data_IF_811544721561
#
_entry.id   IF_811544721561
#
_cell.length_a   1.000
_cell.length_b   1.000
_cell.length_c   1.000
_cell.angle_alpha   90.00
_cell.angle_beta   90.00
_cell.angle_gamma   90.00
#
_symmetry.space_group_name_H-M   'P 1'
#
loop_
_entity.id
_entity.type
_entity.pdbx_description
1 polymer ?
#
# COMPACT_ATOMS: atom_id res chain seq x y z
N UNK A 1 67.78 -30.70 -22.15
CA UNK A 1 66.92 -29.44 -22.44
C UNK A 1 65.45 -29.82 -23.11
N UNK A 2 64.76 -30.25 -23.07
CA UNK A 2 62.93 -29.53 -23.10
C UNK A 2 62.30 -28.35 -22.90
N UNK A 3 62.37 -27.48 -23.64
CA UNK A 3 61.57 -26.45 -23.49
C UNK A 3 60.20 -27.09 -22.90
N UNK A 4 59.39 -26.70 -22.42
CA UNK A 4 57.45 -26.51 -22.45
C UNK A 4 57.40 -25.32 -22.79
N UNK A 5 56.20 -25.05 -23.64
CA UNK A 5 55.12 -24.10 -24.11
C UNK A 5 54.85 -23.81 -22.90
N UNK A 6 54.67 -22.36 -22.97
CA UNK A 6 53.83 -21.58 -22.65
C UNK A 6 52.62 -21.29 -22.76
N UNK A 7 51.51 -21.89 -21.76
CA UNK A 7 50.07 -21.50 -21.76
C UNK A 7 50.16 -19.94 -21.79
N UNK A 8 49.56 -19.70 -23.14
CA UNK A 8 49.05 -18.49 -22.74
C UNK A 8 47.48 -18.31 -22.56
N UNK A 9 47.02 -18.20 -21.19
CA UNK A 9 46.16 -17.94 -20.28
C UNK A 9 45.35 -16.46 -21.58
N UNK A 10 44.78 -17.37 -22.25
CA UNK A 10 43.64 -16.26 -22.88
C UNK A 10 42.61 -15.40 -21.70
N UNK A 11 42.40 -14.41 -21.22
CA UNK A 11 41.89 -13.84 -20.32
C UNK A 11 40.16 -13.78 -21.18
N UNK A 12 39.79 -15.02 -20.68
CA UNK A 12 38.21 -15.19 -20.81
C UNK A 12 37.46 -13.94 -20.52
N UNK A 13 37.32 -12.89 -21.40
CA UNK A 13 36.45 -11.76 -20.33
C UNK A 13 34.89 -12.80 -19.66
N UNK A 14 35.18 -12.58 -18.50
CA UNK A 14 34.00 -13.19 -17.76
C UNK A 14 32.72 -12.14 -18.52
N UNK A 15 31.51 -12.88 -18.42
CA UNK A 15 30.46 -12.10 -18.89
C UNK A 15 29.70 -11.24 -17.64
N UNK A 16 30.59 -10.65 -17.36
CA UNK A 16 30.41 -9.07 -16.40
C UNK A 16 28.44 -8.46 -16.65
N UNK A 17 28.63 -8.94 -18.11
CA UNK A 17 26.84 -8.34 -18.37
C UNK A 17 25.91 -8.77 -17.63
N UNK A 18 25.91 -10.34 -17.40
CA UNK A 18 23.97 -10.45 -17.53
C UNK A 18 24.00 -10.34 -15.65
N UNK A 19 25.04 -10.17 -15.20
CA UNK A 19 24.59 -10.57 -13.60
C UNK A 19 24.31 -8.96 -13.21
N UNK A 20 25.52 -7.50 -13.99
CA UNK A 20 24.92 -6.59 -13.30
C UNK A 20 23.90 -5.88 -14.49
N UNK A 21 23.46 -6.63 -15.65
CA UNK A 21 22.24 -5.80 -15.93
C UNK A 21 21.16 -6.52 -15.38
N UNK A 22 21.05 -8.09 -14.71
CA UNK A 22 19.69 -8.22 -13.82
C UNK A 22 19.65 -7.53 -12.83
N UNK A 23 21.00 -7.22 -12.05
CA UNK A 23 20.82 -6.50 -10.64
C UNK A 23 20.32 -4.84 -11.03
N UNK A 24 20.64 -4.28 -12.04
CA UNK A 24 20.24 -2.66 -12.44
C UNK A 24 18.72 -2.71 -12.87
N UNK A 25 18.10 -4.01 -13.32
CA UNK A 25 16.97 -4.15 -13.38
C UNK A 25 15.96 -4.30 -12.35
N UNK A 26 16.62 -5.18 -11.16
CA UNK A 26 15.86 -5.41 -10.41
C UNK A 26 15.64 -4.32 -9.62
N UNK A 27 17.03 -3.52 -9.48
CA UNK A 27 16.54 -2.16 -8.39
C UNK A 27 16.14 -1.12 -9.53
N UNK A 28 16.25 -0.87 -10.35
CA UNK A 28 15.06 0.11 -11.16
C UNK A 28 13.67 -0.12 -11.16
N UNK A 29 13.55 -2.20 -11.07
CA UNK A 29 12.13 -2.24 -10.52
C UNK A 29 11.63 -2.07 -9.81
N UNK A 30 12.47 -2.28 -8.95
CA UNK A 30 11.71 -2.22 -6.85
C UNK A 30 12.08 -0.51 -6.78
N UNK A 31 12.48 0.44 -7.07
CA UNK A 31 12.58 1.41 -7.35
C UNK A 31 10.86 2.28 -7.73
N UNK A 32 10.65 1.58 -9.01
CA UNK A 32 9.79 1.65 -9.55
C UNK A 32 8.27 0.97 -8.98
N UNK A 33 8.33 -0.09 -8.41
CA UNK A 33 7.30 -0.36 -7.14
C UNK A 33 6.90 0.58 -5.90
N UNK A 34 8.12 0.80 -5.34
CA UNK A 34 8.53 1.95 -4.41
C UNK A 34 7.62 3.50 -4.90
N UNK A 35 7.85 4.19 -6.07
CA UNK A 35 7.35 4.88 -6.62
C UNK A 35 5.55 4.51 -6.62
N UNK A 36 5.26 3.24 -7.78
CA UNK A 36 3.40 3.45 -7.08
C UNK A 36 3.32 2.95 -5.89
N UNK A 37 4.22 2.11 -4.88
CA UNK A 37 3.51 2.02 -3.32
C UNK A 37 3.20 3.58 -2.78
N UNK A 38 4.43 4.86 -3.26
CA UNK A 38 3.67 5.72 -2.69
C UNK A 38 2.98 6.73 -3.02
N UNK A 39 2.75 6.45 -4.52
CA UNK A 39 1.26 6.84 -5.04
C UNK A 39 -0.40 6.61 -4.93
N UNK A 40 -0.06 5.41 -4.72
CA UNK A 40 -1.17 4.76 -4.38
C UNK A 40 -1.26 4.67 -2.84
N UNK A 41 -0.74 4.55 -1.74
CA UNK A 41 -0.80 4.41 -0.62
C UNK A 41 -1.04 6.08 0.38
N UNK A 42 -0.46 6.79 -0.60
CA UNK A 42 -1.16 8.62 -0.28
C UNK A 42 -2.53 8.71 0.48
N UNK A 43 -3.60 7.77 -0.33
CA UNK A 43 -4.68 8.02 0.73
C UNK A 43 -4.87 7.71 1.58
N UNK A 44 -3.59 6.69 1.91
CA UNK A 44 -3.92 6.10 3.37
C UNK A 44 -3.50 6.99 4.42
N UNK A 45 -3.00 8.32 4.57
CA UNK A 45 -2.68 9.48 5.15
C UNK A 45 -3.21 10.54 5.03
N UNK A 46 -3.86 10.47 3.06
CA UNK A 46 -4.30 12.10 3.19
C UNK A 46 -6.04 12.11 2.83
N UNK A 47 -6.96 11.16 2.69
CA UNK A 47 -8.01 10.76 2.25
C UNK A 47 -9.04 11.45 3.29
N UNK A 48 -8.72 11.28 4.13
CA UNK A 48 -9.65 11.51 5.45
C UNK A 48 -9.13 13.45 5.29
N UNK A 49 -8.61 13.83 5.63
CA UNK A 49 -8.22 15.33 5.86
C UNK A 49 -8.38 16.37 4.46
N UNK A 50 -8.01 15.56 3.55
CA UNK A 50 -9.14 16.04 1.89
C UNK A 50 -10.50 15.92 1.86
N UNK A 51 -11.11 14.83 2.33
CA UNK A 51 -12.24 14.78 2.23
C UNK A 51 -13.13 15.46 3.43
N UNK A 52 -12.89 15.73 4.67
CA UNK A 52 -13.13 16.73 5.56
C UNK A 52 -12.67 18.05 5.62
N UNK A 53 -11.90 18.24 4.31
CA UNK A 53 -11.63 20.03 3.75
C UNK A 53 -10.65 20.26 4.89
N UNK A 54 -9.76 20.08 5.62
CA UNK A 54 -9.03 20.34 6.71
C UNK A 54 -7.45 20.22 5.90
N UNK A 55 -7.22 20.01 5.11
CA UNK A 55 -6.08 20.54 3.94
C UNK A 55 -7.01 20.41 2.61
N UNK A 56 -5.93 21.36 1.80
CA UNK A 56 -6.54 21.85 0.48
C UNK A 56 -5.54 20.24 -0.34
N UNK A 57 -5.79 19.83 -1.61
CA UNK A 57 -5.23 18.61 -2.11
C UNK A 57 -3.38 18.93 -2.32
N UNK A 58 -3.61 19.66 -2.82
CA UNK A 58 -2.05 20.17 -3.35
C UNK A 58 -0.82 20.15 -1.92
N UNK A 59 -1.36 20.32 -0.68
CA UNK A 59 -1.22 20.64 0.22
C UNK A 59 -0.69 19.50 1.21
N UNK A 60 -1.72 19.08 0.86
CA UNK A 60 -1.90 17.37 1.64
C UNK A 60 -0.74 16.47 1.04
N UNK A 61 -0.73 16.24 -0.38
CA UNK A 61 0.51 15.98 -0.89
C UNK A 61 1.70 16.20 -0.75
N UNK A 62 1.93 17.23 -0.93
CA UNK A 62 3.22 17.94 -0.68
C UNK A 62 3.48 17.86 0.83
N UNK A 63 2.97 17.63 1.79
CA UNK A 63 3.23 17.68 2.96
C UNK A 63 3.15 16.13 3.75
N UNK A 64 2.57 14.98 3.26
CA UNK A 64 2.43 13.33 3.02
C UNK A 64 3.97 12.95 2.29
N UNK A 65 4.26 13.63 1.27
CA UNK A 65 5.85 13.83 0.50
C UNK A 65 6.53 13.96 1.08
N UNK A 66 6.59 15.07 2.00
CA UNK A 66 8.16 15.50 3.00
C UNK A 66 8.19 14.55 4.05
N UNK A 67 6.59 14.36 4.69
CA UNK A 67 7.27 13.36 6.16
C UNK A 67 7.47 11.94 5.07
N UNK A 68 7.07 11.42 4.03
CA UNK A 68 7.48 9.98 4.00
C UNK A 68 9.09 9.87 3.80
N UNK A 69 9.34 11.02 2.98
CA UNK A 69 10.72 11.23 3.06
C UNK A 69 11.83 10.90 3.95
N UNK A 70 11.36 12.15 5.39
CA UNK A 70 11.72 11.88 6.33
C UNK A 70 11.49 10.62 7.29
N UNK A 71 10.56 9.78 7.26
CA UNK A 71 9.98 8.96 7.80
C UNK A 71 10.89 7.73 7.02
N UNK A 72 11.39 7.64 5.83
CA UNK A 72 12.00 6.26 5.44
C UNK A 72 13.38 6.42 5.88
N UNK A 73 13.68 7.65 7.00
CA UNK A 73 15.22 7.53 7.88
C UNK A 73 15.17 6.51 8.97
N UNK A 74 14.10 6.36 9.77
CA UNK A 74 13.72 6.59 10.78
C UNK A 74 14.06 4.92 11.60
N UNK A 75 13.63 4.00 10.68
CA UNK A 75 14.11 2.55 10.92
C UNK A 75 14.82 1.90 9.63
N UNK A 76 15.43 0.51 10.19
CA UNK A 76 15.20 0.08 8.96
C UNK A 76 14.78 -1.53 9.53
N UNK A 77 14.19 -2.05 10.43
CA UNK A 77 13.28 -3.44 11.05
C UNK A 77 13.00 -4.12 10.15
N UNK A 78 11.95 -3.32 9.40
CA UNK A 78 11.21 -4.39 8.12
C UNK A 78 12.13 -4.65 7.03
N UNK A 79 12.98 -3.79 7.29
CA UNK A 79 13.63 -4.20 5.77
C UNK A 79 14.67 -5.24 5.84
N UNK A 80 15.10 -5.48 7.50
CA UNK A 80 15.93 -7.01 7.70
C UNK A 80 14.38 -7.99 7.68
N UNK A 81 13.62 -7.64 8.13
CA UNK A 81 13.03 -8.47 8.07
C UNK A 81 12.66 -9.32 6.97
N UNK A 82 12.71 -8.44 5.76
CA UNK A 82 12.39 -8.84 4.33
C UNK A 82 13.40 -9.57 3.75
N UNK A 83 14.62 -8.82 4.23
CA UNK A 83 16.09 -9.68 3.51
C UNK A 83 16.50 -11.06 4.16
N UNK A 84 15.67 -11.44 5.06
CA UNK A 84 16.59 -12.35 5.70
C UNK A 84 15.38 -13.31 6.51
N UNK A 85 13.91 -13.00 6.39
CA UNK A 85 12.88 -13.78 6.76
C UNK A 85 11.88 -14.58 6.05
N UNK A 86 12.07 -14.41 4.57
CA UNK A 86 10.61 -15.16 3.81
C UNK A 86 11.09 -15.29 2.99
N UNK A 87 12.08 -15.46 2.53
CA UNK A 87 13.31 -16.67 1.24
C UNK A 87 14.20 -17.18 1.87
N UNK A 88 14.22 -18.34 2.05
CA UNK A 88 15.86 -19.27 2.33
C UNK A 88 16.87 -19.02 0.92
N UNK A 89 17.29 -18.05 1.22
CA UNK A 89 18.66 -17.27 0.56
C UNK A 89 19.23 -18.75 0.00
N UNK A 90 19.50 -19.68 1.04
CA UNK A 90 20.72 -20.69 1.18
C UNK A 90 19.93 -22.15 0.03
N UNK A 91 19.24 -21.98 -0.26
CA UNK A 91 18.27 -22.99 -0.80
C UNK A 91 18.42 -22.71 -2.56
N UNK A 92 18.96 -21.18 -2.71
CA UNK A 92 18.67 -21.06 -3.76
C UNK A 92 20.00 -20.37 -5.07
N UNK A 93 20.13 -20.89 -5.81
CA UNK A 93 21.57 -20.04 -6.93
C UNK A 93 21.61 -18.82 -7.10
N UNK A 94 22.65 -18.24 -6.19
CA UNK A 94 23.09 -16.83 -6.70
C UNK A 94 22.69 -16.08 -7.94
N UNK A 95 22.63 -17.29 -9.00
CA UNK A 95 22.46 -16.58 -10.40
C UNK A 95 20.93 -16.49 -10.93
N UNK A 96 20.26 -17.54 -10.27
CA UNK A 96 18.91 -17.33 -10.53
C UNK A 96 17.98 -16.53 -9.36
N UNK A 97 18.36 -16.43 -8.09
CA UNK A 97 17.46 -15.62 -7.45
C UNK A 97 17.21 -13.91 -7.59
N UNK A 98 18.25 -13.25 -8.42
CA UNK A 98 17.99 -11.97 -8.93
C UNK A 98 16.92 -11.73 -10.00
N UNK A 99 16.54 -13.08 -10.82
CA UNK A 99 16.00 -13.29 -11.65
C UNK A 99 14.31 -13.21 -11.67
N UNK A 100 14.22 -13.99 -10.35
CA UNK A 100 13.34 -14.70 -9.34
C UNK A 100 12.68 -13.18 -8.74
N UNK A 101 13.30 -12.87 -7.87
CA UNK A 101 13.07 -11.12 -7.72
C UNK A 101 12.75 -10.26 -8.47
N UNK A 102 13.02 -9.98 -9.73
CA UNK A 102 12.65 -9.25 -10.97
C UNK A 102 11.05 -9.54 -11.26
N UNK A 103 11.21 -10.76 -11.72
CA UNK A 103 9.36 -11.72 -11.49
C UNK A 103 8.69 -11.29 -10.71
N UNK A 104 9.00 -11.42 -9.30
CA UNK A 104 8.02 -11.26 -8.24
C UNK A 104 7.67 -9.72 -8.05
N UNK A 105 8.28 -8.68 -8.17
CA UNK A 105 8.26 -6.99 -8.67
C UNK A 105 7.48 -7.22 -9.93
N UNK A 106 7.27 -7.53 -10.85
CA UNK A 106 6.56 -7.37 -11.84
C UNK A 106 4.97 -7.82 -11.85
N UNK A 107 5.23 -9.22 -10.51
CA UNK A 107 3.61 -9.52 -10.07
C UNK A 107 3.41 -8.11 -9.33
N UNK A 108 4.01 -7.43 -8.32
CA UNK A 108 3.53 -6.97 -7.37
C UNK A 108 3.23 -5.48 -8.04
N UNK A 109 3.76 -4.92 -8.92
CA UNK A 109 3.67 -3.73 -9.79
C UNK A 109 2.22 -3.87 -10.63
N UNK A 110 1.96 -4.94 -11.55
CA UNK A 110 1.04 -4.96 -11.89
C UNK A 110 0.03 -5.04 -11.16
N UNK A 111 -0.45 -5.84 -10.05
CA UNK A 111 -1.33 -6.02 -9.37
C UNK A 111 -1.95 -4.61 -8.68
N UNK A 112 -0.56 -4.07 -8.40
CA UNK A 112 -1.00 -2.29 -7.78
C UNK A 112 -1.51 -1.37 -8.71
N UNK A 113 -1.37 -1.94 -9.66
CA UNK A 113 -1.46 -0.64 -11.30
C UNK A 113 -2.82 -0.77 -11.41
N UNK A 114 -3.45 -2.41 -11.40
CA UNK A 114 -4.70 -2.45 -12.06
C UNK A 114 -5.61 -2.65 -10.72
N UNK A 115 -5.17 -2.66 -9.72
CA UNK A 115 -6.21 -1.85 -8.23
C UNK A 115 -6.46 -0.53 -8.08
N UNK A 116 -5.00 0.00 -8.64
CA UNK A 116 -4.75 1.63 -8.35
C UNK A 116 -6.01 2.20 -9.51
N UNK A 117 -5.80 1.27 -11.06
CA UNK A 117 -7.10 1.75 -12.09
C UNK A 117 -8.00 1.68 -11.13
N UNK A 118 -8.88 0.83 -11.00
CA UNK A 118 -9.94 0.25 -10.20
C UNK A 118 -10.52 1.02 -8.93
N UNK A 119 -9.04 1.96 -9.09
CA UNK A 119 -9.41 2.81 -7.65
C UNK A 119 -10.03 1.98 -5.80
N UNK A 120 -9.42 0.60 -5.93
CA UNK A 120 -9.28 0.07 -5.11
C UNK A 120 -8.49 -0.29 -3.78
N UNK A 121 -8.11 0.47 -2.75
CA UNK A 121 -7.36 0.37 -1.68
C UNK A 121 -7.03 -0.95 -1.61
N UNK A 122 -5.76 -1.73 -1.91
CA UNK A 122 -5.20 -3.20 -2.03
C UNK A 122 -4.11 -2.72 -1.30
N UNK A 123 -3.31 -4.16 -0.71
CA UNK A 123 -2.40 -4.03 0.01
C UNK A 123 -1.11 -3.60 -0.83
N UNK A 124 -0.41 -3.17 -1.08
CA UNK A 124 1.53 -3.49 -2.13
C UNK A 124 1.82 -4.10 -1.13
N UNK A 125 2.15 -4.12 0.33
CA UNK A 125 2.84 -5.32 0.74
C UNK A 125 2.30 -6.74 0.74
N UNK A 126 1.14 -7.09 0.25
CA UNK A 126 0.89 -8.20 0.07
C UNK A 126 0.96 -8.78 -1.29
N UNK A 127 0.69 -7.21 -2.18
CA UNK A 127 1.12 -7.36 -3.71
C UNK A 127 2.79 -7.70 -3.91
N UNK A 128 3.54 -7.32 -2.78
CA UNK A 128 4.76 -7.80 -2.94
C UNK A 128 5.35 -9.12 -2.50
N UNK A 129 4.62 -9.36 -1.32
CA UNK A 129 4.61 -10.92 -0.79
C UNK A 129 4.74 -11.78 -1.75
N UNK A 130 3.16 -11.45 -2.28
CA UNK A 130 2.19 -12.29 -2.95
C UNK A 130 3.50 -12.49 -4.43
N UNK A 131 3.91 -11.59 -5.29
CA UNK A 131 4.58 -11.43 -6.37
C UNK A 131 5.81 -12.48 -6.10
N UNK A 132 6.72 -11.77 -4.99
CA UNK A 132 7.63 -12.58 -4.98
C UNK A 132 7.47 -14.11 -4.35
N UNK A 133 6.32 -14.84 -3.47
CA UNK A 133 6.41 -15.74 -3.09
C UNK A 133 6.03 -16.97 -4.33
N UNK A 134 4.76 -16.18 -5.11
CA UNK A 134 4.90 -17.38 -6.74
C UNK A 134 6.08 -17.36 -7.69
N UNK A 135 6.71 -16.33 -7.70
CA UNK A 135 8.08 -16.27 -8.46
C UNK A 135 9.00 -17.24 -7.86
N UNK A 136 8.89 -17.14 -6.42
CA UNK A 136 9.88 -18.32 -6.14
C UNK A 136 9.94 -19.38 -5.94
N UNK A 137 8.33 -20.03 -5.46
CA UNK A 137 7.33 -21.04 -5.56
C UNK A 137 7.10 -21.95 -7.04
N UNK A 138 7.56 -21.56 -8.40
CA UNK A 138 7.55 -21.67 -9.32
C UNK A 138 9.08 -22.28 -9.84
N UNK A 139 10.06 -21.05 -9.67
CA UNK A 139 11.39 -21.47 -9.58
C UNK A 139 12.20 -22.08 -8.88
N UNK A 140 11.68 -22.37 -7.83
CA UNK A 140 13.07 -23.56 -7.17
C UNK A 140 12.09 -24.22 -6.51
N UNK A 141 10.61 -23.84 -6.08
CA UNK A 141 9.95 -24.78 -5.09
C UNK A 141 9.39 -24.30 -4.47
N UNK A 142 8.28 -24.75 -3.51
CA UNK A 142 7.93 -24.53 -1.84
C UNK A 142 8.35 -24.11 -0.69
N UNK A 143 10.16 -25.20 -0.70
CA UNK A 143 10.86 -25.38 0.47
C UNK A 143 11.32 -24.20 0.37
N UNK A 144 11.68 -23.22 -0.63
CA UNK A 144 12.27 -21.91 -0.84
C UNK A 144 11.69 -21.21 0.03
N UNK A 145 10.35 -21.10 0.31
CA UNK A 145 9.61 -20.06 0.94
C UNK A 145 9.45 -20.81 2.66
N UNK A 146 9.77 -19.49 3.91
CA UNK A 146 9.88 -19.78 5.34
C UNK A 146 8.14 -19.64 5.38
N UNK A 147 7.23 -20.35 5.68
CA UNK A 147 5.93 -20.65 5.57
C UNK A 147 4.98 -19.38 7.03
N UNK A 148 6.61 -20.35 8.16
CA UNK A 148 6.55 -20.01 9.52
C UNK A 148 6.53 -18.27 9.76
N UNK A 149 7.38 -17.68 8.96
CA UNK A 149 7.50 -16.26 8.94
C UNK A 149 6.74 -15.31 8.28
N UNK A 150 6.01 -15.81 6.91
CA UNK A 150 5.28 -15.45 6.07
C UNK A 150 3.70 -15.85 6.89
N UNK A 151 3.47 -16.57 7.94
CA UNK A 151 2.18 -16.78 8.53
C UNK A 151 2.18 -15.64 9.42
N UNK A 152 3.64 -15.73 10.60
CA UNK A 152 3.62 -14.85 11.92
C UNK A 152 3.94 -13.42 11.20
N UNK A 153 4.33 -13.03 10.35
CA UNK A 153 4.94 -11.60 9.75
C UNK A 153 4.09 -11.21 8.82
N UNK A 154 3.84 -11.48 8.33
CA UNK A 154 2.23 -11.45 7.10
C UNK A 154 0.98 -11.56 7.21
N UNK A 155 0.67 -12.88 6.99
CA UNK A 155 -0.69 -13.33 7.45
C UNK A 155 -1.29 -12.77 8.56
N UNK A 156 -0.98 -13.02 9.54
CA UNK A 156 -1.50 -12.95 11.15
C UNK A 156 -1.41 -11.05 11.02
N UNK A 157 -0.69 -10.74 10.97
CA UNK A 157 -0.62 -9.10 11.28
C UNK A 157 -1.99 -8.47 9.97
N UNK A 158 -1.68 -8.97 9.06
CA UNK A 158 -2.40 -8.40 7.98
C UNK A 158 -4.18 -8.82 8.58
N UNK A 159 -4.15 -9.81 9.10
CA UNK A 159 -6.22 -10.24 9.72
C UNK A 159 -6.18 -9.38 11.10
N UNK A 160 -5.21 -9.19 12.29
CA UNK A 160 -5.42 -8.63 13.54
C UNK A 160 -5.74 -7.26 12.72
N UNK A 161 -4.57 -6.53 12.44
CA UNK A 161 -4.09 -5.13 12.52
C UNK A 161 -5.21 -4.18 11.95
N UNK A 162 -6.25 -4.50 11.02
CA UNK A 162 -7.06 -3.68 10.45
C UNK A 162 -8.66 -3.65 11.37
N UNK A 163 -7.97 -5.02 12.44
CA UNK A 163 -9.45 -4.96 13.54
C UNK A 163 -8.93 -4.42 14.49
N UNK A 164 -7.77 -4.37 15.26
CA UNK A 164 -6.91 -3.51 16.30
C UNK A 164 -7.22 -2.19 16.02
N UNK A 165 -6.97 -1.51 14.79
CA UNK A 165 -6.83 -0.47 14.51
C UNK A 165 -8.55 0.48 14.26
N UNK A 166 -9.23 -0.48 13.66
CA UNK A 166 -10.88 -0.24 13.72
C UNK A 166 -11.26 -0.30 14.97
N UNK A 167 -10.90 -0.85 16.01
CA UNK A 167 -11.20 -1.10 17.67
C UNK A 167 -10.88 -0.13 18.25
N UNK A 168 -9.74 0.73 18.39
CA UNK A 168 -8.74 1.63 18.44
C UNK A 168 -9.68 2.97 17.96
N UNK A 169 -9.89 2.93 16.77
CA UNK A 169 -10.91 4.03 16.16
C UNK A 169 -11.73 4.24 16.83
N UNK A 170 -12.70 3.53 16.60
CA UNK A 170 -13.89 3.53 17.50
C UNK A 170 -13.82 4.19 18.64
N UNK A 171 -13.06 3.41 19.52
CA UNK A 171 -13.09 3.98 21.11
C UNK A 171 -12.47 5.18 21.15
N UNK A 172 -11.80 6.11 20.29
CA UNK A 172 -11.07 7.23 20.34
C UNK A 172 -12.06 8.34 19.95
N UNK A 173 -13.30 7.91 18.62
CA UNK A 173 -14.08 8.46 18.19
C UNK A 173 -14.97 8.69 19.57
N UNK A 174 -15.70 7.37 20.02
CA UNK A 174 -16.68 7.45 21.32
C UNK A 174 -16.49 8.43 21.94
N UNK A 175 -14.92 8.28 22.66
CA UNK A 175 -14.35 9.27 23.44
C UNK A 175 -14.28 10.69 23.24
N UNK A 176 -13.64 10.94 21.84
CA UNK A 176 -13.89 12.47 21.19
C UNK A 176 -15.36 12.73 21.14
N UNK A 177 -16.45 11.89 20.98
CA UNK A 177 -17.95 13.14 20.86
C UNK A 177 -18.25 13.09 22.33
N UNK A 178 -17.85 12.21 23.07
CA UNK A 178 -18.24 11.83 24.67
C UNK A 178 -17.94 13.35 25.06
N UNK A 179 -16.18 13.20 25.13
CA UNK A 179 -15.45 14.78 25.53
C UNK A 179 -16.32 16.09 25.42
N UNK A 180 -16.41 16.41 24.15
CA UNK A 180 -17.05 17.42 23.61
C UNK A 180 -18.35 18.05 23.24
N UNK A 181 -19.23 16.90 23.84
CA UNK A 181 -20.59 17.34 24.05
C UNK A 181 -20.90 17.78 25.44
N UNK A 182 -20.19 17.86 26.29
CA UNK A 182 -20.39 19.00 26.89
C UNK A 182 -19.80 20.40 27.21
N UNK A 183 -18.95 20.97 26.26
CA UNK A 183 -18.77 22.22 26.02
C UNK A 183 -19.32 22.55 24.35
N UNK A 184 -19.72 21.68 23.55
CA UNK A 184 -20.41 22.43 21.96
C UNK A 184 -21.68 21.03 21.38
N UNK A 185 -22.65 21.64 21.21
CA UNK A 185 -23.59 20.82 20.29
C UNK A 185 -23.21 20.00 19.14
N UNK A 186 -21.92 20.75 18.81
CA UNK A 186 -21.46 20.49 17.38
C UNK A 186 -19.98 20.54 17.31
N UNK A 187 -19.28 19.16 17.58
CA UNK A 187 -18.08 18.85 17.78
C UNK A 187 -17.23 18.61 16.32
N UNK A 188 -18.08 18.69 15.03
CA UNK A 188 -17.31 18.63 14.07
C UNK A 188 -17.05 19.94 13.33
N UNK A 189 -17.76 20.72 13.63
CA UNK A 189 -17.70 22.25 13.51
C UNK A 189 -16.35 22.69 14.42
N UNK A 190 -15.59 21.85 15.00
CA UNK A 190 -14.12 23.16 16.14
C UNK A 190 -12.89 22.68 14.93
N UNK A 191 -12.38 23.90 15.36
CA UNK A 191 -10.83 24.30 14.31
C UNK A 191 -9.94 23.30 15.50
N UNK A 192 -9.97 22.88 16.79
CA UNK A 192 -8.96 21.85 17.30
C UNK A 192 -9.24 20.65 16.68
N UNK A 193 -9.93 20.03 16.28
CA UNK A 193 -10.33 19.00 15.84
C UNK A 193 -9.88 19.17 14.11
N UNK A 194 -9.74 19.94 14.00
CA UNK A 194 -9.47 20.45 12.35
C UNK A 194 -7.49 20.17 12.34
N UNK A 195 -6.94 20.99 13.32
CA UNK A 195 -5.60 21.01 13.33
C UNK A 195 -5.21 19.54 13.89
N UNK A 196 -5.95 18.55 15.00
CA UNK A 196 -5.74 17.28 15.58
C UNK A 196 -5.15 16.61 14.51
N UNK A 197 -6.51 16.80 13.32
CA UNK A 197 -6.18 15.79 12.23
C UNK A 197 -5.31 16.25 11.55
N UNK A 198 -5.15 17.71 11.44
CA UNK A 198 -3.78 17.74 10.37
C UNK A 198 -2.56 17.47 10.71
N UNK A 199 -2.06 17.46 12.39
CA UNK A 199 -1.18 16.91 12.94
C UNK A 199 -1.19 15.28 12.90
N UNK A 200 -2.61 14.70 13.25
CA UNK A 200 -2.49 13.21 12.65
C UNK A 200 -2.17 12.92 11.88
N UNK A 201 -2.72 13.32 10.50
CA UNK A 201 -2.40 12.70 9.07
C UNK A 201 -1.42 12.94 8.71
N UNK A 202 -0.25 13.62 9.17
CA UNK A 202 1.23 14.25 9.56
C UNK A 202 1.83 13.27 9.98
N UNK A 203 1.39 12.27 10.94
CA UNK A 203 1.67 11.52 11.62
C UNK A 203 1.71 10.20 10.90
N UNK A 204 0.57 9.88 10.47
CA UNK A 204 0.11 8.79 9.47
C UNK A 204 1.07 8.60 8.32
N UNK A 205 1.38 10.14 7.73
CA UNK A 205 2.42 9.85 6.56
C UNK A 205 3.88 9.47 6.80
N UNK A 206 4.49 10.09 8.46
CA UNK A 206 5.62 9.79 8.84
C UNK A 206 5.93 8.38 9.19
N UNK A 207 4.70 7.64 9.37
CA UNK A 207 4.61 6.79 9.83
C UNK A 207 4.41 5.21 8.52
N UNK A 208 3.91 6.09 7.55
CA UNK A 208 3.83 5.36 6.13
C UNK A 208 5.14 4.88 5.93
N UNK A 209 6.22 6.54 5.50
CA UNK A 209 6.94 6.06 5.06
C UNK A 209 8.19 5.24 5.59
N UNK A 210 7.84 5.54 6.68
CA UNK A 210 9.19 4.75 8.27
C UNK A 210 8.65 3.07 7.96
N UNK A 211 7.52 2.61 7.11
CA UNK A 211 7.16 1.30 6.81
C UNK A 211 6.87 0.81 5.99
N UNK A 212 6.79 1.54 4.64
CA UNK A 212 6.79 0.99 3.16
C UNK A 212 7.92 1.75 2.47
N UNK A 213 8.90 2.90 2.66
CA UNK A 213 9.95 2.57 1.82
C UNK A 213 10.59 1.31 2.64
N UNK A 214 10.68 1.07 3.91
CA UNK A 214 11.60 0.20 4.61
C UNK A 214 11.62 -1.71 3.54
N UNK A 215 10.26 -1.87 2.96
CA UNK A 215 10.05 -3.12 1.83
C UNK A 215 10.76 -2.41 0.80
N UNK A 216 10.79 -1.72 -0.30
CA UNK A 216 11.70 -2.11 -0.99
C UNK A 216 13.79 -1.76 -0.78
N UNK A 217 13.72 -1.33 0.14
CA UNK A 217 14.77 -1.10 0.70
C UNK A 217 15.40 -2.48 0.95
N UNK A 218 14.58 -3.19 1.83
CA UNK A 218 15.01 -4.73 2.32
C UNK A 218 14.87 -5.82 0.36
N UNK A 219 13.92 -5.41 -0.36
CA UNK A 219 14.40 -6.05 -1.21
C UNK A 219 15.51 -5.60 -2.22
N UNK A 220 15.90 -4.44 -2.55
CA UNK A 220 17.47 -4.11 -2.88
C UNK A 220 18.05 -4.83 -2.10
N UNK A 221 18.30 -4.88 -0.68
CA UNK A 221 19.71 -5.55 0.43
C UNK A 221 19.42 -6.51 -0.05
N UNK A 222 18.20 -7.75 -0.51
CA UNK A 222 17.99 -8.98 -0.64
C UNK A 222 18.46 -9.37 -1.93
N UNK A 223 18.48 -8.61 -2.69
CA UNK A 223 19.03 -8.64 -4.19
C UNK A 223 20.40 -8.44 -4.32
N UNK A 224 21.18 -7.26 -3.49
CA UNK A 224 22.52 -6.93 -3.63
C UNK A 224 23.30 -8.53 -2.74
N UNK A 225 23.21 -8.91 -1.30
CA UNK A 225 23.31 -9.96 -0.67
C UNK A 225 23.75 -11.35 -1.87
N UNK A 226 22.26 -11.20 -2.26
CA UNK A 226 22.44 -12.26 -3.04
C UNK A 226 23.68 -12.70 -4.22
N UNK A 227 23.92 -11.59 -4.85
CA UNK A 227 25.52 -11.19 -6.21
C UNK A 227 26.41 -11.42 -4.95
N UNK A 228 26.43 -10.95 -3.79
CA UNK A 228 27.74 -10.48 -2.97
C UNK A 228 28.48 -10.10 -2.94
N UNK A 229 26.94 -8.35 -3.26
CA UNK A 229 27.68 -7.38 -3.07
C UNK A 229 27.18 -6.49 -2.01
N UNK A 230 26.73 -6.98 -1.05
CA UNK A 230 26.52 -7.21 0.50
C UNK A 230 26.80 -8.11 1.18
N UNK A 231 27.03 -7.90 2.60
CA UNK A 231 27.61 -9.59 3.36
C UNK A 231 26.06 -9.81 4.23
N UNK A 232 26.00 -10.76 3.96
CA UNK A 232 24.23 -11.44 4.11
C UNK A 232 25.06 -11.22 5.76
N UNK A 233 26.12 -11.26 6.79
CA UNK A 233 25.27 -10.47 7.94
C UNK A 233 25.23 -9.48 8.49
N UNK A 234 24.97 -8.32 7.12
CA UNK A 234 24.59 -7.46 7.60
C UNK A 234 23.61 -6.74 7.13
N UNK A 235 22.33 -7.13 7.70
CA UNK A 235 21.43 -7.04 6.95
C UNK A 235 20.39 -5.45 6.92
N UNK A 236 20.99 -4.46 7.12
CA UNK A 236 20.88 -3.25 7.21
C UNK A 236 21.30 -2.59 5.96
N UNK A 237 20.04 -1.85 5.26
CA UNK A 237 20.01 -1.10 3.57
C UNK A 237 21.51 -0.24 3.69
N UNK A 238 22.26 -0.54 3.11
CA UNK A 238 23.39 0.50 2.60
C UNK A 238 22.36 1.65 2.01
N UNK A 239 23.20 3.12 2.38
CA UNK A 239 22.75 4.50 2.84
C UNK A 239 22.31 4.97 1.34
N UNK A 240 22.61 4.50 0.47
CA UNK A 240 22.40 4.80 -1.26
C UNK A 240 21.14 4.51 -1.21
N UNK A 241 20.86 3.06 -0.75
CA UNK A 241 19.55 2.29 -1.05
C UNK A 241 18.53 3.29 -0.28
N UNK A 242 18.69 3.50 0.79
CA UNK A 242 17.74 4.17 1.71
C UNK A 242 17.58 5.66 1.25
N UNK A 243 18.48 6.18 1.02
CA UNK A 243 18.21 7.53 0.15
C UNK A 243 17.67 7.30 -0.81
N UNK A 244 17.92 6.60 -1.76
CA UNK A 244 16.91 6.13 -3.26
C UNK A 244 15.44 6.06 -2.85
N UNK A 245 15.09 5.30 -2.15
CA UNK A 245 13.66 4.64 -1.37
C UNK A 245 13.33 5.86 -0.63
N UNK A 246 13.56 6.50 -0.29
CA UNK A 246 13.48 7.62 0.50
C UNK A 246 12.87 8.43 -0.69
N UNK A 247 13.73 8.59 -1.51
CA UNK A 247 13.33 10.07 -2.84
C UNK A 247 12.34 9.34 -4.02
N UNK A 248 12.39 8.26 -3.77
CA UNK A 248 10.95 7.05 -5.18
C UNK A 248 9.76 7.40 -4.38
N UNK A 249 10.22 6.96 -3.12
CA UNK A 249 8.25 6.92 -2.29
C UNK A 249 7.96 8.32 -2.24
N UNK A 250 8.60 9.32 -2.37
CA UNK A 250 8.55 10.54 -1.66
C UNK A 250 7.93 11.31 -3.30
N UNK A 251 8.67 10.76 -4.53
CA UNK A 251 8.10 11.44 -5.35
C UNK A 251 6.69 10.84 -5.89
N UNK A 252 6.94 9.37 -6.06
CA UNK A 252 5.61 9.08 -5.48
C UNK A 252 4.12 9.30 -4.71
N UNK A 253 4.46 9.57 -3.59
CA UNK A 253 3.59 10.25 -2.95
C UNK A 253 2.69 11.42 -3.55
N UNK A 254 3.61 12.30 -4.03
CA UNK A 254 4.29 13.35 -4.18
C UNK A 254 2.85 13.88 -5.71
N UNK A 255 2.71 13.00 -6.15
CA UNK A 255 1.97 12.72 -7.63
C UNK A 255 0.50 12.19 -7.34
N UNK A 256 0.20 11.80 -5.86
CA UNK A 256 -1.11 11.58 -5.36
C UNK A 256 -1.62 10.26 -5.85
N UNK A 257 -2.72 9.76 -5.18
CA UNK A 257 -3.06 8.46 -5.68
C UNK A 257 -4.86 8.85 -5.54
N UNK A 258 -5.50 9.61 -6.07
CA UNK A 258 -6.60 10.71 -6.18
C UNK A 258 -7.75 9.89 -6.35
N UNK A 259 -7.49 8.64 -6.80
CA UNK A 259 -8.32 7.60 -7.49
C UNK A 259 -8.96 6.62 -5.79
N UNK A 260 -7.76 5.86 -5.07
CA UNK A 260 -7.85 5.68 -3.63
C UNK A 260 -8.44 6.91 -2.86
N UNK A 261 -7.94 7.89 -2.55
CA UNK A 261 -8.27 9.23 -2.12
C UNK A 261 -10.10 9.78 -2.25
N UNK A 262 -10.71 9.38 -3.62
CA UNK A 262 -11.86 9.22 -3.64
C UNK A 262 -12.43 8.06 -2.70
N UNK A 263 -12.51 6.80 -2.72
CA UNK A 263 -12.58 5.48 -2.18
C UNK A 263 -12.53 5.64 -1.03
N UNK A 264 -11.47 6.12 -0.23
CA UNK A 264 -11.04 5.90 1.47
C UNK A 264 -11.60 7.65 1.77
N UNK A 265 -11.98 8.55 1.36
CA UNK A 265 -12.35 10.05 1.61
C UNK A 265 -13.66 9.91 2.23
N UNK A 266 -14.49 9.69 1.32
CA UNK A 266 -15.99 9.30 1.48
C UNK A 266 -16.72 8.35 1.09
N UNK A 267 -15.95 7.37 0.56
CA UNK A 267 -16.07 5.73 -0.02
C UNK A 267 -16.69 5.01 1.30
N UNK A 268 -15.68 5.05 2.13
CA UNK A 268 -16.05 4.21 3.24
C UNK A 268 -17.37 4.81 4.19
N UNK A 269 -17.57 5.91 4.51
CA UNK A 269 -18.48 6.17 5.20
C UNK A 269 -18.34 7.97 5.37
N UNK A 270 -19.31 8.65 5.75
CA UNK A 270 -19.27 10.44 5.67
C UNK A 270 -18.19 11.19 7.25
N UNK A 271 -16.88 11.16 6.74
CA UNK A 271 -16.03 11.21 8.11
C UNK A 271 -16.08 12.61 7.77
N UNK A 272 -15.98 13.24 9.06
CA UNK A 272 -16.18 14.67 9.99
C UNK A 272 -14.90 14.69 10.62
N UNK A 273 -14.13 15.87 10.95
CA UNK A 273 -13.04 16.13 11.49
C UNK A 273 -12.76 15.60 12.96
N UNK A 274 -13.79 15.01 13.63
CA UNK A 274 -13.46 14.07 14.86
C UNK A 274 -13.58 12.65 14.51
N UNK A 275 -13.87 12.15 13.49
CA UNK A 275 -13.90 10.88 13.18
C UNK A 275 -12.00 10.73 12.26
N UNK A 276 -11.95 11.51 11.45
CA UNK A 276 -10.61 11.84 10.86
C UNK A 276 -9.54 11.50 11.61
N UNK A 277 -9.62 12.50 12.60
CA UNK A 277 -8.58 12.60 13.81
C UNK A 277 -8.17 11.16 14.34
N UNK A 278 -9.45 10.58 15.08
CA UNK A 278 -9.31 9.57 15.40
C UNK A 278 -8.81 8.22 14.51
N UNK A 279 -9.43 7.99 13.44
CA UNK A 279 -9.01 7.15 12.23
C UNK A 279 -7.38 7.23 12.22
N UNK A 280 -6.73 8.78 12.11
CA UNK A 280 -5.63 8.75 11.58
C UNK A 280 -4.31 8.64 13.01
N UNK A 281 -5.47 9.09 14.40
CA UNK A 281 -4.47 8.61 15.65
C UNK A 281 -4.23 7.06 15.87
N UNK A 282 -5.02 6.28 15.24
CA UNK A 282 -5.49 5.01 15.28
C UNK A 282 -4.45 4.34 13.90
N UNK A 283 -4.85 4.82 13.22
CA UNK A 283 -3.32 4.35 11.98
C UNK A 283 -2.16 4.87 12.39
N UNK A 284 -2.11 5.87 12.86
CA UNK A 284 -0.29 5.95 13.27
C UNK A 284 0.35 5.27 14.63
N UNK A 285 -0.38 5.48 15.34
CA UNK A 285 -0.23 4.25 16.50
C UNK A 285 -0.25 3.15 16.08
N UNK A 286 -0.73 2.46 15.19
CA UNK A 286 -0.73 1.05 14.72
C UNK A 286 -0.03 1.03 13.97
N UNK A 287 0.65 1.52 13.21
CA UNK A 287 1.66 1.43 12.07
C UNK A 287 3.15 1.30 12.66
N UNK A 288 3.50 2.72 13.40
CA UNK A 288 4.65 3.00 14.06
C UNK A 288 5.05 1.67 15.31
N UNK A 289 4.10 1.56 16.19
CA UNK A 289 4.28 0.37 16.82
C UNK A 289 4.70 -0.92 16.04
N UNK A 290 3.85 -1.46 15.11
CA UNK A 290 4.56 -2.28 13.97
C UNK A 290 5.46 -2.47 13.67
N UNK A 291 5.91 -1.32 13.28
CA UNK A 291 7.24 -0.98 12.55
C UNK A 291 8.82 -1.07 12.81
N UNK A 292 8.42 -0.55 14.52
CA UNK A 292 9.22 -0.99 15.70
C UNK A 292 9.46 -2.23 16.30
N UNK A 293 8.18 -3.18 15.84
CA UNK A 293 8.16 -4.79 16.14
C UNK A 293 8.98 -5.64 14.82
N UNK A 294 9.16 -4.93 13.57
CA UNK A 294 9.67 -5.09 12.55
C UNK A 294 8.64 -5.94 11.42
N UNK A 295 7.37 -5.72 11.72
CA UNK A 295 6.45 -6.19 11.30
C UNK A 295 5.95 -5.39 9.58
N UNK A 296 6.24 -5.47 8.44
CA UNK A 296 5.58 -5.05 7.25
C UNK A 296 4.25 -5.79 7.25
N UNK A 297 3.64 -4.65 8.26
CA UNK A 297 1.96 -4.44 8.48
C UNK A 297 1.42 -3.76 6.58
N UNK A 298 0.49 -3.94 6.49
CA UNK A 298 -0.45 -3.67 5.59
C UNK A 298 -1.12 -2.09 5.74
N UNK A 299 -0.72 -1.20 5.20
CA UNK A 299 -0.99 0.48 5.94
C UNK A 299 -2.17 0.63 5.18
N UNK A 300 -2.52 0.26 4.16
CA UNK A 300 -4.15 0.54 3.46
C UNK A 300 -5.05 -0.14 4.24
N UNK A 301 -4.54 -1.46 5.09
CA UNK A 301 -5.62 -2.09 5.93
C UNK A 301 -5.65 -1.46 6.87
N UNK A 302 -4.77 -1.27 7.75
CA UNK A 302 -4.86 -0.26 8.89
C UNK A 302 -5.91 0.71 8.62
N UNK A 303 -5.77 1.89 7.80
CA UNK A 303 -6.04 3.09 7.57
C UNK A 303 -7.57 2.56 7.06
N UNK A 304 -8.03 1.71 6.32
CA UNK A 304 -9.05 1.60 6.03
C UNK A 304 -10.41 0.69 7.32
N UNK A 305 -9.52 -0.21 8.31
CA UNK A 305 -9.96 -0.66 9.19
C UNK A 305 -10.42 0.40 9.82
N UNK A 306 -9.36 1.52 10.23
CA UNK A 306 -9.35 2.75 10.98
C UNK A 306 -10.45 3.32 10.82
N UNK A 307 -10.63 4.06 9.68
CA UNK A 307 -11.92 4.67 8.85
C UNK A 307 -13.31 4.14 9.14
N UNK A 308 -13.12 2.86 9.13
CA UNK A 308 -14.30 1.96 9.18
C UNK A 308 -14.80 2.34 11.02
N UNK A 309 -13.66 1.80 11.71
CA UNK A 309 -14.20 2.18 12.97
C UNK A 309 -14.72 3.19 13.25
N UNK A 310 -13.77 4.51 13.17
CA UNK A 310 -13.99 5.92 13.34
C UNK A 310 -15.96 6.24 12.89
N UNK A 311 -16.36 5.59 11.78
CA UNK A 311 -17.57 5.10 11.07
C UNK A 311 -18.07 4.56 12.13
N UNK A 312 -18.15 3.86 12.90
CA UNK A 312 -18.83 2.68 13.70
C UNK A 312 -19.50 3.36 14.92
N UNK A 313 -17.79 4.38 15.54
CA UNK A 313 -17.72 5.03 16.79
C UNK A 313 -18.66 6.49 16.59
N UNK A 314 -18.97 7.18 15.50
CA UNK A 314 -19.80 7.60 15.62
C UNK A 314 -21.47 7.28 15.66
N UNK A 315 -22.25 7.95 16.45
CA UNK A 315 -23.82 8.23 16.35
C UNK A 315 -24.41 8.41 15.11
N UNK A 316 -25.51 7.90 14.42
CA UNK A 316 -26.22 8.35 13.49
C UNK A 316 -24.83 8.22 12.08
N UNK A 317 -23.67 7.91 12.18
CA UNK A 317 -23.09 7.53 10.83
C UNK A 317 -23.38 6.07 10.30
N UNK A 318 -23.08 6.11 8.87
CA UNK A 318 -23.10 4.81 8.04
C UNK A 318 -22.02 4.75 7.68
N UNK A 319 -21.61 3.33 7.88
CA UNK A 319 -20.60 2.57 7.28
C UNK A 319 -21.35 1.97 5.69
N UNK A 320 -20.68 1.68 4.87
CA UNK A 320 -20.89 1.61 3.34
C UNK A 320 -20.46 -0.54 3.42
N UNK A 321 -21.22 -0.90 3.73
CA UNK A 321 -21.13 -2.45 3.81
C UNK A 321 -19.95 -2.83 2.02
N UNK A 322 -20.88 -2.49 1.38
CA UNK A 322 -20.88 -3.28 0.02
C UNK A 322 -20.12 -2.95 -0.48
N UNK A 323 -18.85 -1.69 0.17
CA UNK A 323 -17.71 -0.51 -0.19
C UNK A 323 -16.87 -1.61 0.65
N UNK A 324 -17.15 -1.88 1.78
CA UNK A 324 -16.18 -2.73 2.56
C UNK A 324 -15.72 -3.95 2.49
N UNK A 325 -17.25 -4.91 1.45
CA UNK A 325 -17.03 -6.02 1.03
C UNK A 325 -15.97 -5.95 -0.07
N UNK A 326 -16.22 -5.11 -1.19
CA UNK A 326 -15.50 -5.05 -2.12
C UNK A 326 -14.07 -4.89 -1.71
N UNK A 327 -13.49 -4.17 -0.83
CA UNK A 327 -11.98 -3.87 -0.41
C UNK A 327 -11.12 -5.42 0.11
N UNK A 328 -12.69 -6.02 1.13
CA UNK A 328 -12.27 -7.05 1.44
C UNK A 328 -11.60 -8.03 0.65
N UNK A 329 -12.64 -8.31 -0.49
CA UNK A 329 -12.47 -9.18 -1.48
C UNK A 329 -10.92 -8.89 -2.46
N UNK A 330 -10.69 -7.68 -2.47
CA UNK A 330 -9.26 -6.97 -3.05
C UNK A 330 -8.12 -7.86 -2.26
N UNK A 331 -8.56 -7.38 -0.78
CA UNK A 331 -7.00 -7.40 -0.02
C UNK A 331 -6.91 -9.13 0.15
N UNK A 332 -7.86 -10.24 -0.06
CA UNK A 332 -8.18 -11.63 0.00
C UNK A 332 -7.78 -12.09 -1.11
N UNK A 333 -7.81 -11.38 -2.07
CA UNK A 333 -7.60 -11.56 -3.63
C UNK A 333 -5.33 -11.25 -3.94
N UNK A 334 -5.56 -10.25 -3.23
CA UNK A 334 -4.10 -9.48 -3.76
C UNK A 334 -2.96 -10.62 -3.54
N UNK A 335 -2.46 -11.28 -2.26
CA UNK A 335 -1.57 -11.75 -2.36
C UNK A 335 -1.37 -13.14 -3.23
N UNK A 336 -2.66 -13.84 -3.88
CA UNK A 336 -2.76 -14.74 -4.50
C UNK A 336 -2.95 -14.40 -6.05
N UNK A 337 -3.40 -13.46 -6.07
CA UNK A 337 -3.32 -12.67 -7.88
C UNK A 337 -2.06 -12.30 -8.60
N UNK A 338 -1.51 -11.38 -7.32
CA UNK A 338 0.15 -11.00 -7.28
C UNK A 338 1.04 -12.28 -7.71
N UNK A 339 0.86 -13.04 -6.57
CA UNK A 339 1.70 -14.44 -6.60
C UNK A 339 1.43 -14.85 -8.19
N UNK A 340 0.27 -15.20 -8.82
CA UNK A 340 0.19 -15.86 -10.12
C UNK A 340 0.63 -15.02 -11.13
N UNK A 341 1.07 -13.84 -11.22
CA UNK A 341 1.28 -13.13 -12.27
C UNK A 341 3.01 -13.39 -11.79
N UNK A 342 3.26 -13.33 -10.91
CA UNK A 342 4.84 -13.23 -10.50
C UNK A 342 5.16 -14.86 -10.86
N UNK A 343 4.69 -15.70 -10.15
CA UNK A 343 4.77 -17.35 -11.04
C UNK A 343 4.64 -17.48 -12.36
N UNK A 344 4.12 -16.87 -13.06
CA UNK A 344 3.65 -16.51 -15.07
C UNK A 344 5.32 -16.11 -15.58
N UNK A 345 6.07 -14.78 -14.54
CA UNK A 345 6.68 -14.03 -15.05
C UNK A 345 8.26 -15.22 -14.85
N UNK A 346 8.08 -15.31 -13.66
CA UNK A 346 9.14 -16.37 -13.28
C UNK A 346 9.19 -17.61 -14.53
N UNK A 347 8.19 -18.49 -14.64
CA UNK A 347 7.84 -19.37 -15.86
C UNK A 347 9.17 -18.76 -16.94
N UNK A 348 8.60 -17.77 -17.72
CA UNK A 348 9.46 -17.13 -18.77
C UNK A 348 10.91 -16.79 -18.19
N UNK A 349 11.11 -16.38 -17.48
CA UNK A 349 12.71 -16.05 -16.89
C UNK A 349 13.17 -17.62 -16.79
N UNK A 350 12.77 -18.27 -16.19
CA UNK A 350 13.11 -19.77 -15.96
C UNK A 350 13.50 -20.38 -17.58
N UNK A 351 12.47 -20.48 -18.32
CA UNK A 351 12.53 -21.47 -19.78
C UNK A 351 13.59 -20.73 -20.46
N UNK A 352 12.95 -18.89 -20.54
CA UNK A 352 13.86 -18.37 -21.63
C UNK A 352 15.42 -17.98 -21.29
N UNK A 353 15.45 -18.00 -20.17
CA UNK A 353 17.22 -17.10 -19.58
C UNK A 353 17.04 -15.70 -19.81
N UNK A 354 18.03 -15.15 -20.32
CA UNK A 354 18.46 -13.48 -20.53
C UNK A 354 17.37 -13.25 -21.43
N UNK A 355 16.79 -14.17 -22.05
CA UNK A 355 15.93 -13.87 -23.77
C UNK A 355 14.32 -13.99 -22.68
N UNK A 356 14.46 -14.48 -21.90
CA UNK A 356 13.26 -14.63 -20.83
C UNK A 356 12.66 -13.17 -20.20
N UNK A 357 13.92 -12.66 -19.26
CA UNK A 357 14.26 -11.43 -18.33
C UNK A 357 13.84 -10.40 -19.56
N UNK A 358 14.21 -10.14 -20.94
CA UNK A 358 13.89 -9.27 -21.86
C UNK A 358 12.55 -9.31 -22.29
N UNK A 359 12.47 -10.38 -22.27
CA UNK A 359 10.65 -11.14 -22.92
C UNK A 359 9.71 -10.10 -21.71
N UNK A 360 9.79 -10.46 -20.40
CA UNK A 360 9.18 -9.94 -19.26
C UNK A 360 9.38 -8.30 -18.85
N UNK A 361 10.93 -7.99 -19.33
CA UNK A 361 10.68 -6.72 -19.16
C UNK A 361 9.87 -5.55 -19.95
N UNK A 362 9.87 -6.02 -21.50
CA UNK A 362 9.23 -5.27 -22.48
C UNK A 362 7.12 -6.01 -22.10
N UNK A 363 7.01 -6.45 -21.80
CA UNK A 363 5.60 -7.56 -21.21
C UNK A 363 5.32 -6.41 -20.24
N UNK A 364 5.83 -6.37 -19.11
CA UNK A 364 5.91 -5.10 -17.88
C UNK A 364 5.78 -3.73 -18.15
N UNK A 365 6.21 -3.90 -19.05
CA UNK A 365 6.38 -1.76 -19.66
C UNK A 365 5.29 -1.65 -20.51
N UNK A 366 4.49 -3.26 -21.33
CA UNK A 366 3.43 -2.81 -22.33
C UNK A 366 2.26 -2.50 -21.22
N UNK A 367 2.28 -3.18 -20.26
CA UNK A 367 1.08 -4.28 -19.37
C UNK A 367 0.80 -2.33 -18.73
N UNK A 368 2.07 -1.80 -18.11
CA UNK A 368 2.01 -0.51 -17.61
C UNK A 368 1.54 0.73 -18.32
N UNK A 369 2.09 0.45 -19.10
CA UNK A 369 1.55 1.58 -20.39
C UNK A 369 0.25 1.55 -20.45
N UNK A 370 -0.32 0.31 -20.61
CA UNK A 370 -1.74 -0.36 -21.04
C UNK A 370 -2.47 0.27 -19.91
N UNK A 371 -2.34 0.06 -18.98
CA UNK A 371 -2.78 0.47 -17.44
C UNK A 371 -2.88 1.90 -17.64
N UNK A 372 -1.70 2.49 -17.58
CA UNK A 372 -1.39 4.08 -17.80
C UNK A 372 -2.56 5.00 -18.77
N UNK A 373 -2.20 4.25 -19.79
CA UNK A 373 -3.28 4.69 -21.10
C UNK A 373 -4.78 4.67 -20.63
N UNK A 374 -4.88 3.31 -20.24
CA UNK A 374 -6.51 3.26 -19.63
C UNK A 374 -6.97 4.27 -18.89
N UNK A 375 -6.05 4.72 -17.78
CA UNK A 375 -6.35 5.71 -16.66
C UNK A 375 -6.45 6.79 -16.70
N UNK A 376 -5.66 7.43 -18.25
CA UNK A 376 -6.33 8.73 -18.54
C UNK A 376 -7.69 8.73 -19.17
N UNK A 377 -8.54 8.04 -19.19
CA UNK A 377 -9.88 7.88 -20.12
C UNK A 377 -10.86 8.67 -18.87
N UNK A 378 -10.76 8.33 -17.45
CA UNK A 378 -11.30 9.04 -16.33
C UNK A 378 -10.35 9.74 -15.29
N UNK A 379 -10.18 10.80 -15.64
CA UNK A 379 -9.08 11.60 -15.11
C UNK A 379 -9.65 11.85 -13.42
N UNK A 380 -8.86 11.39 -12.72
CA UNK A 380 -9.34 12.10 -10.92
C UNK A 380 -7.44 12.89 -10.88
N UNK A 381 -7.47 13.78 -10.36
CA UNK A 381 -6.13 14.87 -10.24
C UNK A 381 -6.62 15.96 -8.99
N UNK A 382 -5.47 16.73 -8.69
CA UNK A 382 -5.80 17.82 -7.59
C UNK A 382 -7.10 18.72 -7.66
N UNK A 383 -7.15 18.90 -9.19
CA UNK A 383 -8.27 19.86 -9.26
C UNK A 383 -9.50 19.52 -9.51
N UNK A 384 -10.09 18.17 -9.45
CA UNK A 384 -10.93 17.58 -8.97
C UNK A 384 -11.18 16.52 -8.05
N UNK A 385 -10.62 16.65 -7.21
CA UNK A 385 -10.47 15.72 -6.06
C UNK A 385 -11.47 16.18 -5.05
N UNK A 386 -11.64 17.00 -4.70
CA UNK A 386 -12.59 18.04 -4.16
C UNK A 386 -14.20 17.08 -4.13
N UNK A 387 -14.69 17.74 -5.98
CA UNK A 387 -15.66 17.30 -6.05
C UNK A 387 -15.93 15.72 -6.34
N UNK A 388 -14.98 15.22 -6.74
CA UNK A 388 -15.03 13.28 -6.90
C UNK A 388 -15.50 13.01 -5.27
N UNK A 389 -14.26 13.22 -4.52
CA UNK A 389 -14.70 12.83 -3.34
C UNK A 389 -15.88 13.25 -2.53
N UNK A 390 -16.64 14.65 -2.71
CA UNK A 390 -17.76 14.98 -2.35
C UNK A 390 -19.19 14.11 -3.16
N UNK A 391 -18.85 13.80 -4.42
CA UNK A 391 -20.05 12.61 -4.95
C UNK A 391 -19.70 11.19 -5.09
N UNK A 392 -18.61 11.42 -4.23
CA UNK A 392 -18.65 9.86 -3.56
C UNK A 392 -19.57 9.84 -2.50
N UNK A 393 -19.33 10.45 -1.67
CA UNK A 393 -20.42 11.17 -0.62
C UNK A 393 -21.52 11.12 -1.09
N UNK A 394 -22.21 11.84 -2.00
CA UNK A 394 -23.33 11.95 -2.37
C UNK A 394 -24.32 10.99 -2.93
N UNK A 395 -23.66 10.33 -3.55
CA UNK A 395 -24.14 8.89 -4.16
C UNK A 395 -24.92 7.98 -2.78
N UNK A 396 -24.33 8.86 -1.46
CA UNK A 396 -24.93 7.96 -0.21
C UNK A 396 -26.04 8.76 0.01
N UNK A 397 -26.07 9.79 0.13
CA UNK A 397 -27.25 10.66 0.42
C UNK A 397 -28.30 10.31 -0.05
N UNK A 398 -28.66 9.27 -1.32
CA UNK A 398 -29.86 8.62 -1.94
C UNK A 398 -31.06 7.89 -0.60
N UNK A 399 -32.01 8.54 -0.16
CA UNK A 399 -32.92 8.69 0.36
C UNK A 399 -33.08 7.43 1.47
N UNK A 400 -32.79 8.66 2.81
CA UNK A 400 -34.02 8.34 3.76
C UNK A 400 -34.86 9.69 3.46
N UNK A 401 -35.89 9.06 3.06
CA UNK A 401 -37.15 9.73 3.18
C UNK A 401 -37.56 9.83 4.48
N UNK A 402 -37.42 10.93 5.02
CA UNK A 402 -37.75 10.90 6.46
C UNK A 402 -38.97 10.37 6.84
N UNK A 403 -39.13 9.55 7.85
CA UNK A 403 -40.11 8.79 7.86
C UNK A 403 -41.66 9.52 7.76
N UNK A 404 -42.63 8.98 7.21
CA UNK A 404 -43.18 10.21 7.07
C UNK A 404 -44.26 10.52 8.46
N UNK A 405 -43.99 12.26 8.29
CA UNK A 405 -45.01 12.91 9.58
C UNK A 405 -45.75 12.62 9.77
N UNK A 406 -46.13 12.78 11.12
CA UNK A 406 -47.41 12.46 11.57
C UNK A 406 -48.36 12.62 10.75
N UNK A 407 -48.35 14.01 10.45
CA UNK A 407 -49.33 14.76 9.45
C UNK A 407 -49.85 14.02 7.90
N UNK A 408 -48.62 13.41 7.45
CA UNK A 408 -48.54 12.52 6.59
C UNK A 408 -48.77 11.15 6.34
N UNK A 409 -48.96 10.29 7.73
CA UNK A 409 -49.18 8.80 7.50
C UNK A 409 -50.50 9.30 8.24
N UNK A 410 -51.33 10.65 8.32
CA UNK A 410 -52.24 10.79 8.81
C UNK A 410 -53.78 11.07 7.45
N UNK A 411 -52.67 11.56 6.39
CA UNK A 411 -53.41 12.04 4.89
C UNK A 411 -53.52 10.80 4.32
N UNK A 412 -52.34 9.76 4.58
CA UNK A 412 -52.58 8.76 4.27
C UNK A 412 -53.58 7.67 4.80
N UNK A 413 -54.21 8.01 5.95
CA UNK A 413 -55.10 7.34 6.69
C UNK A 413 -56.43 7.72 6.22
N UNK A 414 -56.68 9.25 5.86
CA UNK A 414 -57.82 9.69 5.32
C UNK A 414 -57.96 9.13 3.83
N UNK A 415 -57.12 9.04 3.24
CA UNK A 415 -57.60 8.89 1.46
C UNK A 415 -57.75 7.58 1.47
N UNK A 416 -57.39 6.25 2.24
CA UNK A 416 -57.69 4.96 2.43
C UNK A 416 -59.22 4.59 2.88
N UNK A 417 -59.74 6.04 3.68
CA UNK A 417 -60.80 5.71 4.20
C UNK A 417 -62.31 6.15 3.27
N UNK A 418 -61.84 6.59 1.40
CA UNK A 418 -62.76 7.62 1.10
C UNK A 418 -63.13 6.53 -0.34
N UNK A 419 -62.92 5.11 0.11
CA UNK A 419 -63.64 4.19 -1.52
C UNK A 419 -64.29 3.07 -0.72
N UNK A 420 -65.35 2.82 -0.36
CA UNK A 420 -66.03 2.21 -0.61
C UNK A 420 -67.61 3.10 -0.71
#
# INVERSE_FOLDING_TARGET
MCSAPSLSLKHRKRPVDSTVLIIVLVIALALFFDFTNGFHDTANAMATPIATGALKPRVAVLLAASLNLVGAFLSTEVSQTISHGIIREDQISATVFPALIFAGLIGAITWNMLTWLLGLPSSSSHALFGGLIGATVVGVGVMAIDFGTVMSKVILPALIAPFTAGVIAFLVTRMAYALTRRYDSKPDGRDGFRWGQIFTSSLVALAHGTNDAQKTMGVITLALITVGWQNSADADPQLWVILACAFTIALGTYTGGWRIIRTLGKGLTDVKPAQGFSAETSTAATILASSALGFALSTTQVASGSVIGSGLGRRGSTVRWKTVGRIAVGWLLTLPASGAVGAVAALIVVWGGTWGILIDAVLAVAVILFLFRRSRRDKVDASNAMSEVADSGRAVKVTRNPPPTRRQRARERSSTKGTW
#
